data_IF_055650499608
#
_entry.id   IF_055650499608
#
_cell.length_a   1.000
_cell.length_b   1.000
_cell.length_c   1.000
_cell.angle_alpha   90.00
_cell.angle_beta   90.00
_cell.angle_gamma   90.00
#
_symmetry.space_group_name_H-M   'P 1'
#
loop_
_entity.id
_entity.type
_entity.pdbx_description
1 polymer ?
#
# COMPACT_ATOMS: atom_id res chain seq x y z
N UNK A 1 1.41 -8.00 -8.15
CA UNK A 1 2.28 -6.86 -7.72
C UNK A 1 2.01 -6.43 -6.29
N UNK A 2 3.20 -5.68 -6.12
CA UNK A 2 3.50 -5.76 -4.56
C UNK A 2 2.66 -5.19 -4.12
N UNK A 3 2.55 -3.94 -4.56
CA UNK A 3 0.71 -3.05 -3.91
C UNK A 3 -0.75 -3.89 -3.66
N UNK A 4 -0.75 -4.71 -4.56
CA UNK A 4 -2.10 -5.39 -4.44
C UNK A 4 -1.75 -6.02 -3.53
N UNK A 5 -0.82 -6.85 -3.11
CA UNK A 5 -0.42 -8.28 -2.18
C UNK A 5 -0.39 -7.65 -0.81
N UNK A 6 0.24 -6.59 -0.98
CA UNK A 6 0.24 -5.80 0.54
C UNK A 6 -1.19 -5.14 1.41
N UNK A 7 -1.74 -4.77 0.12
CA UNK A 7 -3.28 -4.40 0.54
C UNK A 7 -3.95 -5.34 0.97
N UNK A 8 -4.03 -6.72 0.21
CA UNK A 8 -5.00 -8.08 0.19
C UNK A 8 -4.60 -8.30 1.84
N UNK A 9 -3.30 -8.69 1.99
CA UNK A 9 -2.63 -9.36 3.38
C UNK A 9 -3.09 -8.41 4.42
N UNK A 10 -3.35 -6.87 4.49
CA UNK A 10 -3.82 -6.09 5.50
C UNK A 10 -5.34 -6.18 5.68
N UNK A 11 -5.71 -6.44 4.99
CA UNK A 11 -7.29 -6.76 5.13
C UNK A 11 -8.00 -8.11 5.42
N UNK A 12 -7.48 -8.86 4.47
CA UNK A 12 -7.71 -10.41 4.11
C UNK A 12 -8.96 -10.99 3.45
N UNK A 13 -8.66 -9.78 2.32
CA UNK A 13 -9.83 -10.16 1.34
C UNK A 13 -9.47 -9.92 -0.06
N UNK A 14 -10.37 -10.52 -1.15
CA UNK A 14 -10.48 -10.77 -2.51
C UNK A 14 -10.30 -9.38 -3.33
N UNK A 15 -10.10 -9.61 -4.53
CA UNK A 15 -9.79 -8.95 -5.31
C UNK A 15 -10.82 -7.71 -5.32
N UNK A 16 -12.12 -8.00 -5.22
CA UNK A 16 -13.30 -6.93 -5.05
C UNK A 16 -13.34 -5.59 -4.20
N UNK A 17 -12.17 -5.39 -2.77
CA UNK A 17 -11.98 -4.04 -2.41
C UNK A 17 -11.49 -2.99 -2.98
N UNK A 18 -11.92 -1.88 -2.69
CA UNK A 18 -11.41 -0.49 -3.13
C UNK A 18 -9.99 -0.60 -2.91
N UNK A 19 -9.05 0.06 -3.72
CA UNK A 19 -7.94 0.16 -3.52
C UNK A 19 -6.78 -1.34 -3.69
N UNK A 20 -7.35 -2.22 -3.03
CA UNK A 20 -6.67 -3.66 -3.87
C UNK A 20 -6.23 -3.84 -4.77
N UNK A 21 -7.02 -2.64 -6.11
CA UNK A 21 -6.35 -3.29 -7.45
C UNK A 21 -5.09 -3.04 -7.98
N UNK A 22 -4.19 -4.06 -8.14
CA UNK A 22 -3.19 -3.21 -9.25
C UNK A 22 -3.02 -1.57 -10.27
N UNK A 23 -4.78 -2.21 -10.75
CA UNK A 23 -4.72 -0.49 -11.88
C UNK A 23 -4.38 0.10 -11.15
N UNK A 24 -4.99 0.68 -9.89
CA UNK A 24 -4.82 2.35 -8.97
C UNK A 24 -3.31 2.70 -9.24
N UNK A 25 -2.60 1.55 -8.94
CA UNK A 25 -1.18 1.92 -8.69
C UNK A 25 -0.19 2.12 -10.74
N UNK A 26 -0.68 0.99 -10.98
CA UNK A 26 -0.25 0.91 -12.54
C UNK A 26 -0.98 3.01 -13.38
N UNK A 27 -2.27 3.36 -13.09
CA UNK A 27 -2.37 4.33 -12.96
C UNK A 27 -1.99 5.34 -12.88
N UNK A 28 -1.50 5.21 -11.67
CA UNK A 28 -0.71 6.24 -10.99
C UNK A 28 0.43 5.70 -11.35
N UNK A 29 1.43 5.02 -11.76
CA UNK A 29 2.96 4.65 -12.65
C UNK A 29 2.57 5.62 -14.02
N UNK A 30 1.63 5.35 -14.34
CA UNK A 30 1.23 5.78 -15.85
C UNK A 30 0.84 7.21 -16.04
N UNK A 31 0.78 7.89 -15.57
CA UNK A 31 0.02 9.31 -14.69
C UNK A 31 0.97 10.15 -14.97
N UNK A 32 2.32 9.35 -13.84
CA UNK A 32 3.65 10.04 -13.62
C UNK A 32 4.56 9.94 -14.76
N UNK A 33 4.52 9.31 -15.93
CA UNK A 33 5.26 8.64 -16.72
C UNK A 33 4.71 9.36 -18.02
N UNK A 34 3.76 10.23 -17.51
CA UNK A 34 3.07 10.88 -18.74
C UNK A 34 2.25 10.02 -20.11
N UNK A 35 2.53 8.69 -19.88
CA UNK A 35 2.04 7.58 -21.10
C UNK A 35 0.72 7.79 -20.92
N UNK A 36 -0.14 8.46 -20.15
CA UNK A 36 -1.62 8.14 -19.66
C UNK A 36 -2.44 9.75 -19.94
N UNK A 37 -2.61 10.22 -20.70
CA UNK A 37 -3.42 11.76 -21.00
C UNK A 37 -4.94 11.49 -20.75
N UNK A 38 -5.57 10.41 -19.65
CA UNK A 38 -6.77 10.43 -19.71
C UNK A 38 -7.33 11.61 -18.89
N UNK A 39 -7.76 12.32 -19.22
CA UNK A 39 -8.42 13.98 -18.11
C UNK A 39 -9.51 13.20 -17.22
N UNK A 40 -10.29 11.70 -16.85
CA UNK A 40 -11.11 11.37 -16.46
C UNK A 40 -10.24 10.76 -15.37
N UNK A 41 -9.07 10.17 -15.14
CA UNK A 41 -8.62 9.57 -14.42
C UNK A 41 -8.06 10.10 -13.11
N UNK A 42 -8.45 11.58 -13.31
CA UNK A 42 -7.73 12.70 -12.35
C UNK A 42 -6.14 12.84 -12.25
N UNK A 43 -5.55 14.10 -11.49
CA UNK A 43 -4.21 14.40 -11.39
C UNK A 43 -3.32 13.74 -11.06
N UNK A 44 -2.32 12.87 -11.15
CA UNK A 44 -0.90 12.00 -10.25
C UNK A 44 -1.14 12.63 -8.86
N UNK A 45 -1.08 13.66 -8.35
CA UNK A 45 -1.75 14.13 -7.14
C UNK A 45 -2.77 13.56 -6.70
N UNK A 46 -4.08 13.49 -7.06
CA UNK A 46 -5.03 12.89 -6.35
C UNK A 46 -5.03 11.37 -6.23
N UNK A 47 -4.39 10.72 -7.78
CA UNK A 47 -4.03 9.12 -7.40
C UNK A 47 -3.33 9.03 -6.48
N UNK A 48 -2.04 9.48 -6.29
CA UNK A 48 -1.05 9.33 -4.98
C UNK A 48 -1.63 9.84 -3.82
N UNK A 49 -2.46 10.63 -3.68
CA UNK A 49 -3.22 11.03 -2.48
C UNK A 49 -3.76 9.57 -2.21
N UNK A 50 -4.79 9.15 -3.24
CA UNK A 50 -5.64 7.72 -2.95
C UNK A 50 -4.59 6.60 -2.55
N UNK A 51 -3.54 6.19 -3.14
CA UNK A 51 -2.89 4.90 -3.02
C UNK A 51 -1.71 5.12 -1.58
N UNK A 52 -1.47 6.25 -1.25
CA UNK A 52 -1.03 6.79 0.11
C UNK A 52 -1.96 6.06 1.09
N UNK A 53 -3.39 6.85 0.98
CA UNK A 53 -4.24 6.53 1.76
C UNK A 53 -4.54 5.21 2.15
N UNK A 54 -4.99 4.33 0.95
CA UNK A 54 -4.88 2.91 0.96
C UNK A 54 -3.80 2.10 1.87
N UNK A 55 -2.26 2.49 1.56
CA UNK A 55 -1.12 2.16 2.15
C UNK A 55 -1.50 2.46 3.47
N UNK A 56 -1.63 3.76 3.83
CA UNK A 56 -1.95 3.45 5.48
C UNK A 56 -3.02 3.18 6.02
N UNK A 57 -4.02 2.83 5.75
CA UNK A 57 -5.14 2.10 6.23
C UNK A 57 -4.44 0.39 5.96
N UNK A 58 -4.09 0.28 4.61
CA UNK A 58 -2.87 -1.48 5.42
C UNK A 58 -2.39 -1.71 6.36
N UNK A 59 -1.25 -0.57 6.56
CA UNK A 59 -0.35 -0.18 7.55
C UNK A 59 -1.48 -0.61 8.93
N UNK A 60 -2.35 0.20 9.01
CA UNK A 60 -3.31 0.26 10.38
C UNK A 60 -3.40 -0.83 11.09
N UNK A 61 -4.37 -1.43 9.47
CA UNK A 61 -5.18 -2.75 9.46
C UNK A 61 -3.91 -3.96 9.46
N UNK A 62 -2.85 -4.03 9.76
CA UNK A 62 -1.81 -5.24 9.98
C UNK A 62 -1.77 -4.57 11.70
N UNK A 63 -1.16 -3.35 11.94
CA UNK A 63 -1.03 -3.19 13.15
C UNK A 63 -2.15 -3.38 14.53
N UNK A 64 -3.38 -3.46 14.00
CA UNK A 64 -4.31 -3.64 14.50
C UNK A 64 -4.43 -4.98 15.09
N UNK A 65 -4.43 -5.76 16.71
CA UNK A 65 -4.42 -7.26 17.11
C UNK A 65 -5.54 -7.49 15.92
N UNK A 66 -5.48 -8.78 15.03
CA UNK A 66 -6.56 -9.96 14.33
C UNK A 66 -6.05 -10.90 15.39
N UNK A 67 -7.31 -11.77 15.41
CA UNK A 67 -7.19 -13.28 15.66
C UNK A 67 -6.21 -14.04 15.17
N UNK A 68 -5.28 -14.49 15.81
CA UNK A 68 -4.41 -15.26 15.39
C UNK A 68 -3.06 -14.75 14.48
N UNK A 69 -3.19 -13.41 14.55
CA UNK A 69 -2.04 -12.48 13.97
C UNK A 69 -1.38 -12.14 14.99
N UNK A 70 -0.27 -11.92 15.93
CA UNK A 70 0.14 -11.28 16.49
C UNK A 70 1.62 -10.26 16.00
N UNK A 71 1.80 -9.41 15.60
CA UNK A 71 3.10 -8.37 15.05
C UNK A 71 4.32 -8.57 16.41
N UNK A 72 5.56 -9.04 16.73
CA UNK A 72 6.28 -7.97 17.30
C UNK A 72 5.93 -6.64 18.13
N UNK A 73 6.81 -5.93 19.02
CA UNK A 73 6.71 -4.62 19.07
C UNK A 73 7.65 -3.94 17.98
N UNK A 74 8.55 -5.04 17.56
CA UNK A 74 9.70 -4.50 16.63
C UNK A 74 9.11 -3.90 15.54
N UNK A 75 8.40 -4.83 14.94
CA UNK A 75 7.66 -5.01 13.51
C UNK A 75 6.42 -4.23 13.42
N UNK A 76 5.73 -4.13 14.65
CA UNK A 76 4.73 -2.59 14.69
C UNK A 76 5.45 -1.63 14.44
N UNK A 77 6.66 -1.44 15.35
CA UNK A 77 7.02 0.06 14.93
C UNK A 77 8.01 0.24 13.41
N UNK A 78 8.27 -0.98 13.41
CA UNK A 78 8.43 -0.51 11.54
C UNK A 78 7.73 -0.55 10.66
N UNK A 79 6.64 -1.07 10.67
CA UNK A 79 5.44 -0.28 10.12
C UNK A 79 4.82 0.77 10.27
N UNK A 80 4.77 1.37 11.84
CA UNK A 80 4.80 2.26 11.96
C UNK A 80 5.43 3.65 11.40
N UNK A 81 6.73 3.43 11.26
CA UNK A 81 7.98 3.83 10.60
C UNK A 81 7.45 4.29 9.31
N UNK A 82 7.31 3.39 8.22
CA UNK A 82 6.79 3.51 7.42
C UNK A 82 6.06 4.59 6.38
N UNK A 83 4.67 4.86 7.75
CA UNK A 83 3.58 6.25 7.72
C UNK A 83 4.13 7.66 7.13
N UNK A 84 5.09 7.84 7.64
CA UNK A 84 5.38 9.28 7.76
C UNK A 84 6.34 9.32 6.15
N UNK A 85 6.98 8.29 5.86
CA UNK A 85 8.00 7.74 4.72
C UNK A 85 6.77 7.62 3.52
N UNK A 86 5.39 6.91 3.93
CA UNK A 86 4.55 7.24 2.98
C UNK A 86 4.23 8.23 2.41
N UNK A 87 3.42 9.14 3.40
CA UNK A 87 3.24 10.39 3.48
C UNK A 87 3.93 11.00 2.42
N UNK A 88 5.14 11.46 2.96
CA UNK A 88 6.35 12.44 2.15
C UNK A 88 6.60 12.13 0.97
N UNK A 89 6.49 10.67 0.32
CA UNK A 89 6.72 10.50 -0.83
C UNK A 89 6.19 11.17 -1.84
N UNK A 90 6.53 11.49 -2.86
CA UNK A 90 6.38 11.94 -4.15
C UNK A 90 6.30 11.55 -5.29
N UNK A 91 6.53 10.23 -5.32
CA UNK A 91 6.34 9.47 -6.93
C UNK A 91 6.18 7.78 -6.28
N UNK A 92 5.61 7.48 -7.45
CA UNK A 92 5.05 6.11 -7.36
C UNK A 92 6.88 4.80 -7.16
N UNK A 93 7.10 5.85 -7.58
CA UNK A 93 9.05 4.95 -7.57
C UNK A 93 9.62 5.08 -6.24
N UNK A 94 8.97 6.39 -5.40
CA UNK A 94 9.74 6.25 -3.97
C UNK A 94 8.49 5.21 -3.14
N UNK A 95 7.31 5.24 -3.37
CA UNK A 95 6.36 4.39 -3.16
C UNK A 95 6.67 2.74 -2.74
N UNK A 96 7.09 2.14 -3.78
CA UNK A 96 7.36 0.78 -4.66
C UNK A 96 8.20 0.35 -3.40
N UNK A 97 9.85 0.92 -2.96
CA UNK A 97 10.44 -0.05 -2.10
C UNK A 97 9.78 0.34 -0.76
N UNK A 98 8.56 1.24 -0.15
CA UNK A 98 8.16 1.14 0.85
C UNK A 98 7.53 0.36 1.10
N UNK A 99 6.42 -0.36 -0.27
CA UNK A 99 5.37 -1.53 0.16
C UNK A 99 6.29 -2.84 -0.09
N UNK A 100 7.78 -2.77 -0.87
CA UNK A 100 7.90 -3.73 -0.19
C UNK A 100 8.84 -4.41 0.91
N UNK A 101 9.50 -3.19 1.76
CA UNK A 101 9.30 -3.47 2.55
C UNK A 101 8.18 -3.61 3.86
N UNK A 102 7.36 -3.25 3.27
CA UNK A 102 6.52 -3.85 4.30
C UNK A 102 5.64 -5.06 4.22
N UNK A 103 5.90 -5.65 2.76
CA UNK A 103 5.72 -6.75 2.15
C UNK A 103 6.61 -7.61 3.37
N UNK A 104 7.67 -7.75 3.15
CA UNK A 104 8.75 -8.39 4.19
C UNK A 104 8.53 -8.46 5.44
N UNK A 105 8.24 -7.47 6.19
CA UNK A 105 7.62 -7.39 7.61
C UNK A 105 6.37 -7.85 7.83
N UNK A 106 5.56 -8.47 6.98
CA UNK A 106 4.46 -8.84 7.20
C UNK A 106 4.45 -10.23 6.33
N UNK A 107 5.22 -10.48 5.88
CA UNK A 107 5.30 -11.99 4.94
C UNK A 107 5.16 -12.80 5.89
N UNK A 108 6.32 -13.36 7.31
CA UNK A 108 6.15 -14.59 8.15
C UNK A 108 4.48 -14.61 8.56
N UNK A 109 3.64 -13.61 9.25
CA UNK A 109 2.33 -13.65 8.85
C UNK A 109 1.07 -14.14 8.43
N UNK A 110 2.25 -15.11 7.20
CA UNK A 110 0.94 -15.35 6.20
C UNK A 110 0.05 -16.83 7.01
N UNK A 111 -1.45 -15.98 6.92
CA UNK A 111 -2.76 -16.73 7.23
C UNK A 111 -2.54 -18.26 6.86
N UNK A 112 -2.33 -18.95 7.57
CA UNK A 112 -2.18 -20.60 7.64
C UNK A 112 -3.61 -20.81 7.27
#
# INVERSE_FOLDING_TARGET
MDYEIFIRRAHGCGREQKGASVDYFLNLQNTESGKLKLSYLGSAEKQRAAVKGYLAKAIQAFIKPRRGRKLKAEEVAQLESLLPLIERSSSSNELLPLIEKGIAITQPYKEA
#
